data_IF_128064781877
#
_entry.id   IF_128064781877
#
_cell.length_a   1.000
_cell.length_b   1.000
_cell.length_c   1.000
_cell.angle_alpha   90.00
_cell.angle_beta   90.00
_cell.angle_gamma   90.00
#
_symmetry.space_group_name_H-M   'P 1'
#
loop_
_entity.id
_entity.type
_entity.pdbx_description
1 polymer ?
#
# COMPACT_ATOMS: atom_id res chain seq x y z
N UNK A 1 40.68 26.58 -2.65
CA UNK A 1 40.50 26.19 -0.92
C UNK A 1 40.72 24.64 -1.06
N UNK A 2 41.40 24.19 0.03
CA UNK A 2 42.33 22.50 0.28
C UNK A 2 40.07 21.64 0.98
N UNK A 3 39.55 20.98 0.60
CA UNK A 3 38.60 20.05 0.79
C UNK A 3 38.95 20.03 2.32
N UNK A 4 38.48 20.15 3.36
CA UNK A 4 38.83 19.66 4.78
C UNK A 4 37.68 18.53 4.65
N UNK A 5 37.93 17.66 5.88
CA UNK A 5 36.97 16.63 6.10
C UNK A 5 35.50 17.03 7.05
N UNK A 6 35.79 18.28 7.61
CA UNK A 6 34.96 19.00 8.30
C UNK A 6 33.79 19.45 7.39
N UNK A 7 34.36 20.02 6.10
CA UNK A 7 33.47 20.34 4.63
C UNK A 7 32.73 18.99 4.60
N UNK A 8 33.54 18.07 4.32
CA UNK A 8 32.44 16.56 3.68
C UNK A 8 31.28 16.16 4.78
N UNK A 9 31.69 16.13 5.82
CA UNK A 9 30.45 16.31 6.75
C UNK A 9 29.52 16.77 7.26
N UNK A 10 29.64 18.60 6.82
CA UNK A 10 28.81 19.84 7.42
C UNK A 10 27.83 19.38 6.00
N UNK A 11 28.16 19.56 4.74
CA UNK A 11 27.59 19.04 3.54
C UNK A 11 26.54 17.75 3.37
N UNK A 12 27.31 16.48 4.21
CA UNK A 12 26.90 15.30 4.02
C UNK A 12 25.78 15.71 5.14
N UNK A 13 25.37 16.21 6.25
CA UNK A 13 24.80 16.31 7.33
C UNK A 13 23.56 17.33 6.81
N UNK A 14 24.07 18.13 5.94
CA UNK A 14 22.92 18.83 5.47
C UNK A 14 22.48 18.23 3.92
N UNK A 15 22.86 17.35 3.00
CA UNK A 15 22.35 16.92 2.02
C UNK A 15 21.88 14.92 1.95
N UNK A 16 22.58 14.66 3.41
CA UNK A 16 22.13 13.41 3.39
C UNK A 16 23.22 12.58 2.19
N UNK A 17 23.80 12.93 0.92
CA UNK A 17 24.59 12.38 0.02
C UNK A 17 25.36 11.36 1.32
N UNK A 18 25.97 10.61 -0.51
CA UNK A 18 27.02 10.03 0.36
C UNK A 18 28.43 10.89 0.09
N UNK A 19 29.47 10.55 0.98
CA UNK A 19 30.49 10.89 1.57
C UNK A 19 31.23 11.18 0.42
N UNK A 20 31.46 10.61 -0.89
CA UNK A 20 32.09 10.44 -2.12
C UNK A 20 31.57 11.80 -2.86
N UNK A 21 30.04 11.27 -2.69
CA UNK A 21 29.37 12.79 -3.50
C UNK A 21 29.96 13.63 -3.09
N UNK A 22 29.42 13.96 -1.71
CA UNK A 22 29.96 15.43 -1.16
C UNK A 22 31.34 15.61 -1.21
N UNK A 23 32.37 14.77 -1.03
CA UNK A 23 33.87 15.38 -1.41
C UNK A 23 33.73 15.96 -2.84
N UNK A 24 33.15 15.14 -3.73
CA UNK A 24 33.40 15.20 -5.12
C UNK A 24 32.69 16.61 -5.33
N UNK A 25 31.11 16.77 -4.90
CA UNK A 25 30.07 18.22 -5.26
C UNK A 25 31.44 19.23 -4.55
N UNK A 26 31.81 19.12 -3.20
CA UNK A 26 32.81 20.11 -2.86
C UNK A 26 33.76 20.61 -4.11
N UNK A 27 34.86 19.68 -4.34
CA UNK A 27 35.80 19.81 -5.42
C UNK A 27 35.20 20.41 -6.79
N UNK A 28 34.11 20.60 -7.01
CA UNK A 28 33.41 21.11 -8.47
C UNK A 28 33.20 22.01 -8.06
N UNK A 29 32.84 22.36 -6.76
CA UNK A 29 32.28 24.20 -6.53
C UNK A 29 33.39 25.21 -5.80
N UNK A 30 34.28 24.00 -5.50
CA UNK A 30 35.87 25.13 -5.02
C UNK A 30 35.98 24.97 -3.41
N UNK A 31 34.74 24.91 -2.80
CA UNK A 31 34.89 24.48 -1.34
C UNK A 31 33.11 24.86 -1.10
N UNK A 32 32.58 25.88 -1.91
CA UNK A 32 31.19 26.24 -1.53
C UNK A 32 30.23 25.22 -1.00
N UNK A 33 29.55 25.14 0.24
CA UNK A 33 28.71 24.26 0.42
C UNK A 33 27.06 24.65 -0.12
N UNK A 34 26.57 25.37 -0.65
CA UNK A 34 25.22 26.37 -0.97
C UNK A 34 25.59 25.69 -2.74
N UNK A 35 26.65 25.83 -3.46
CA UNK A 35 26.50 25.81 -4.64
C UNK A 35 27.12 23.91 -4.55
N UNK A 36 27.63 23.21 -3.91
CA UNK A 36 27.96 21.99 -3.73
C UNK A 36 26.60 21.55 -3.52
N UNK A 37 25.46 21.54 -2.45
CA UNK A 37 24.24 21.43 -2.17
C UNK A 37 23.59 21.08 -3.34
N UNK A 38 23.69 22.27 -4.20
CA UNK A 38 22.45 22.42 -5.58
C UNK A 38 23.74 22.01 -6.45
N UNK A 39 24.64 21.12 -6.91
CA UNK A 39 25.35 20.50 -7.39
C UNK A 39 24.77 18.88 -7.00
N UNK A 40 24.69 18.37 -6.35
CA UNK A 40 24.34 16.80 -5.45
C UNK A 40 22.69 17.37 -6.22
N UNK A 41 22.27 18.21 -5.48
CA UNK A 41 20.44 17.99 -6.08
C UNK A 41 20.10 18.00 -8.01
N UNK A 42 21.09 18.35 -8.46
CA UNK A 42 21.26 18.20 -9.81
C UNK A 42 21.59 16.87 -10.34
N UNK A 43 22.70 16.60 -9.60
CA UNK A 43 23.27 15.20 -10.07
C UNK A 43 22.15 14.54 -9.57
N UNK A 44 21.38 13.99 -8.57
CA UNK A 44 20.67 13.22 -7.86
C UNK A 44 19.38 13.06 -9.05
N UNK A 45 18.60 14.33 -9.32
CA UNK A 45 17.95 14.59 -10.36
C UNK A 45 17.83 13.92 -11.74
N UNK A 46 19.00 14.11 -12.29
CA UNK A 46 19.99 13.25 -13.49
C UNK A 46 20.01 11.88 -13.11
N UNK A 47 20.48 11.44 -11.75
CA UNK A 47 20.67 9.69 -11.54
C UNK A 47 18.86 9.32 -11.22
N UNK A 48 17.96 10.07 -11.15
CA UNK A 48 16.86 9.45 -10.50
C UNK A 48 16.17 9.80 -12.16
N UNK A 49 16.54 10.26 -12.90
CA UNK A 49 15.80 9.83 -13.97
C UNK A 49 16.25 8.91 -14.58
N UNK A 50 17.90 8.43 -15.06
CA UNK A 50 18.17 7.07 -15.42
C UNK A 50 17.25 5.93 -14.50
N UNK A 51 16.83 5.86 -13.45
CA UNK A 51 16.33 4.88 -12.13
C UNK A 51 15.20 4.75 -12.90
N UNK A 52 14.72 5.47 -13.47
CA UNK A 52 12.77 5.78 -13.37
C UNK A 52 12.18 4.67 -14.14
N UNK A 53 12.82 3.86 -15.11
CA UNK A 53 12.64 2.69 -16.08
C UNK A 53 12.86 1.11 -15.05
N UNK A 54 13.35 1.85 -13.99
CA UNK A 54 13.49 0.07 -13.30
C UNK A 54 12.30 -0.13 -12.37
N UNK A 55 12.32 -1.15 -11.95
CA UNK A 55 11.01 -1.94 -11.81
C UNK A 55 10.81 -2.01 -10.02
N UNK A 56 10.31 -1.11 -9.76
CA UNK A 56 9.91 -0.85 -8.62
C UNK A 56 8.68 -1.46 -7.75
N UNK A 57 8.60 -2.79 -7.32
CA UNK A 57 7.31 -3.43 -7.10
C UNK A 57 7.71 -4.05 -5.31
N UNK A 58 9.20 -3.31 -4.98
CA UNK A 58 8.67 -3.61 -3.16
C UNK A 58 8.57 -1.83 -2.56
N UNK A 59 8.81 -2.05 -1.41
CA UNK A 59 8.10 -0.79 -0.92
C UNK A 59 7.29 -1.05 0.34
N UNK A 60 6.76 -0.09 0.94
CA UNK A 60 5.80 -0.19 1.58
C UNK A 60 4.41 0.37 1.44
N UNK A 61 3.68 -0.14 2.34
CA UNK A 61 1.95 0.62 2.19
C UNK A 61 1.89 1.24 4.12
N UNK A 62 1.39 2.41 3.71
CA UNK A 62 1.11 3.16 5.30
C UNK A 62 0.03 3.27 5.21
N UNK A 63 -0.56 3.12 6.71
CA UNK A 63 -2.23 3.81 6.87
C UNK A 63 -2.21 4.33 8.16
N UNK A 64 -3.38 5.76 7.64
CA UNK A 64 -4.17 6.67 8.57
C UNK A 64 -4.71 6.74 8.78
N UNK A 65 -5.52 7.49 9.90
CA UNK A 65 -7.07 7.23 10.11
C UNK A 65 -7.21 8.85 10.81
N UNK A 66 -8.11 9.60 11.14
CA UNK A 66 -8.76 10.82 11.79
C UNK A 66 -9.64 10.25 12.57
N UNK A 67 -10.08 8.72 12.80
CA UNK A 67 -11.90 8.64 13.29
C UNK A 67 -12.58 8.43 12.45
N UNK A 68 -12.85 9.81 11.03
CA UNK A 68 -14.05 9.34 10.92
C UNK A 68 -13.25 9.62 9.28
N UNK A 69 -12.40 9.58 8.94
CA UNK A 69 -11.52 9.33 7.30
C UNK A 69 -10.44 8.70 7.83
N UNK A 70 -10.00 7.89 6.83
CA UNK A 70 -8.84 7.04 6.74
C UNK A 70 -7.84 7.29 5.68
N UNK A 71 -6.73 7.05 4.83
CA UNK A 71 -5.90 6.94 4.24
C UNK A 71 -4.97 5.71 3.91
N UNK A 72 -4.99 5.13 2.97
CA UNK A 72 -4.03 4.15 2.51
C UNK A 72 -3.30 4.81 1.49
N UNK A 73 -1.75 4.58 1.85
CA UNK A 73 -0.87 5.18 0.50
C UNK A 73 0.12 4.17 0.46
N UNK A 74 0.68 3.56 -1.00
CA UNK A 74 1.67 2.50 -1.53
C UNK A 74 2.58 3.70 -1.92
N UNK A 75 4.03 3.69 -1.95
CA UNK A 75 5.03 4.06 -2.33
C UNK A 75 6.22 2.77 -2.35
N UNK A 76 6.42 2.71 -3.53
CA UNK A 76 6.99 1.25 -4.00
C UNK A 76 8.61 1.84 -4.03
N UNK A 77 9.08 1.15 -3.65
CA UNK A 77 11.56 0.76 -4.10
C UNK A 77 11.41 -0.53 -5.03
N UNK A 78 12.77 -0.57 -5.55
CA UNK A 78 13.06 -2.05 -6.35
C UNK A 78 13.40 -2.93 -5.23
N UNK A 79 13.97 -2.40 -3.80
CA UNK A 79 14.08 -3.81 -3.13
C UNK A 79 13.62 -3.18 -2.09
N UNK A 80 13.61 -4.58 -0.82
CA UNK A 80 12.74 -4.56 0.30
C UNK A 80 13.31 -4.00 1.52
N UNK A 81 15.24 -3.71 0.91
CA UNK A 81 16.54 -2.76 2.21
C UNK A 81 16.20 -1.46 2.27
N UNK A 82 15.40 -0.56 0.69
CA UNK A 82 14.86 0.37 1.32
C UNK A 82 13.87 0.51 1.61
N UNK A 83 12.82 0.00 2.13
CA UNK A 83 11.68 -0.29 2.95
C UNK A 83 12.03 -0.06 4.63
N UNK A 84 13.35 -0.82 4.68
CA UNK A 84 14.08 -0.69 6.11
C UNK A 84 15.13 0.76 6.31
N UNK A 85 14.87 1.84 5.49
CA UNK A 85 15.43 2.53 5.32
C UNK A 85 14.35 3.79 5.75
N UNK A 86 15.34 4.53 7.37
CA UNK A 86 14.82 5.22 8.25
C UNK A 86 14.06 6.62 7.56
N UNK A 87 14.83 7.39 6.29
CA UNK A 87 14.46 7.91 5.36
C UNK A 87 13.36 7.96 4.52
N UNK A 88 13.71 6.78 3.96
CA UNK A 88 12.10 6.43 3.03
C UNK A 88 10.66 6.39 4.03
N UNK A 89 11.19 5.91 5.10
CA UNK A 89 9.86 5.69 6.07
C UNK A 89 9.53 6.76 6.82
N UNK A 90 10.57 7.36 6.75
CA UNK A 90 10.11 9.01 7.31
C UNK A 90 8.90 9.73 5.99
N UNK A 91 9.53 9.61 5.04
CA UNK A 91 8.82 10.08 3.63
C UNK A 91 7.90 9.87 3.81
N UNK A 92 7.38 7.65 4.02
CA UNK A 92 6.48 7.20 3.75
C UNK A 92 5.45 7.69 4.61
N UNK A 93 5.60 7.61 5.61
CA UNK A 93 5.01 8.15 6.93
C UNK A 93 4.18 9.64 7.17
N UNK A 94 4.50 10.36 6.44
CA UNK A 94 4.63 11.74 6.25
C UNK A 94 3.43 12.04 4.80
N UNK A 95 3.87 11.34 3.55
CA UNK A 95 3.19 11.00 2.78
C UNK A 95 1.77 10.54 3.15
N UNK A 96 1.38 9.13 4.16
CA UNK A 96 0.28 9.03 4.41
C UNK A 96 -0.80 10.03 5.09
N UNK A 97 -0.24 10.45 6.29
CA UNK A 97 -0.29 11.62 7.23
C UNK A 97 -0.93 12.64 6.04
N UNK A 98 -0.26 13.17 5.30
CA UNK A 98 -0.83 14.15 4.11
C UNK A 98 -2.15 14.14 3.69
N UNK A 99 -2.13 12.53 2.90
CA UNK A 99 -2.85 12.05 2.48
C UNK A 99 -4.35 11.98 3.09
N UNK A 100 -4.94 11.87 4.38
CA UNK A 100 -5.87 12.84 5.21
C UNK A 100 -6.46 13.64 4.38
N UNK A 101 -5.80 14.85 3.85
CA UNK A 101 -6.41 15.72 3.12
C UNK A 101 -6.51 16.24 1.80
N UNK A 102 -6.19 14.83 1.34
CA UNK A 102 -6.30 14.94 -0.68
C UNK A 102 -7.58 13.52 -0.85
N UNK A 103 -7.67 13.93 -1.93
CA UNK A 103 -8.08 12.56 -3.01
C UNK A 103 -8.40 13.37 -4.67
N UNK A 104 -8.11 13.00 -5.66
CA UNK A 104 -7.33 11.38 -5.45
C UNK A 104 -6.05 11.20 -5.64
N UNK A 105 -5.30 10.34 -5.89
CA UNK A 105 -3.50 10.10 -6.00
C UNK A 105 -2.63 11.03 -6.62
N UNK A 106 -3.48 11.88 -7.50
CA UNK A 106 -2.42 12.73 -8.44
C UNK A 106 -2.51 14.42 -7.62
N UNK A 107 -3.65 14.58 -7.28
CA UNK A 107 -3.53 15.59 -6.04
C UNK A 107 -2.01 15.59 -5.00
N UNK A 108 -2.25 14.42 -4.02
CA UNK A 108 -1.38 14.56 -3.26
C UNK A 108 0.28 14.25 -3.81
N UNK A 109 0.36 13.68 -5.25
CA UNK A 109 1.27 13.73 -5.87
C UNK A 109 2.18 15.26 -5.94
N UNK A 110 1.44 15.74 -6.50
CA UNK A 110 1.46 16.90 -7.03
C UNK A 110 1.26 18.26 -6.05
N UNK A 111 1.00 17.80 -4.93
CA UNK A 111 0.83 18.94 -3.62
C UNK A 111 2.57 19.17 -2.80
N UNK A 112 2.21 20.43 -2.50
CA UNK A 112 3.87 20.77 -1.96
C UNK A 112 3.90 20.13 -0.77
N UNK A 113 4.73 19.13 -0.41
CA UNK A 113 5.32 18.24 0.39
C UNK A 113 5.88 19.16 1.63
N UNK A 114 7.20 19.35 1.25
CA UNK A 114 8.32 20.24 2.31
C UNK A 114 8.95 21.57 0.77
N UNK A 115 9.40 22.48 1.82
CA UNK A 115 10.25 23.21 1.17
C UNK A 115 9.66 23.91 -0.38
N UNK A 116 8.72 23.47 -0.47
CA UNK A 116 7.74 24.16 -2.04
C UNK A 116 8.15 22.92 -3.11
N UNK A 117 7.97 21.69 -2.43
CA UNK A 117 8.77 20.50 -3.39
C UNK A 117 7.38 19.94 -3.23
N UNK A 118 6.39 19.47 -4.49
CA UNK A 118 5.58 18.53 -4.32
C UNK A 118 6.33 16.89 -3.79
N UNK A 119 5.07 15.85 -3.15
CA UNK A 119 5.45 14.88 -2.93
C UNK A 119 6.57 14.00 -3.99
N UNK A 120 6.01 14.12 -5.56
CA UNK A 120 6.59 13.45 -6.48
C UNK A 120 8.68 14.16 -6.22
N UNK A 121 8.39 15.48 -6.36
CA UNK A 121 9.47 16.33 -6.50
C UNK A 121 10.48 15.52 -5.17
N UNK A 122 9.97 15.48 -4.04
CA UNK A 122 10.37 14.74 -2.74
C UNK A 122 11.21 13.45 -3.05
N UNK A 123 10.28 12.36 -3.67
CA UNK A 123 10.78 10.98 -3.89
C UNK A 123 11.86 11.05 -4.67
N UNK A 124 11.96 11.87 -5.32
CA UNK A 124 12.89 12.15 -6.54
C UNK A 124 13.95 12.68 -6.42
N UNK A 125 14.47 13.21 -4.97
CA UNK A 125 15.50 13.83 -4.33
C UNK A 125 15.96 12.38 -3.26
N UNK A 126 14.87 11.53 -2.98
CA UNK A 126 15.11 10.44 -2.03
C UNK A 126 16.29 9.56 -3.18
N UNK A 127 15.49 9.24 -4.40
CA UNK A 127 15.88 8.51 -5.27
C UNK A 127 17.73 8.55 -5.93
N UNK A 128 17.85 10.29 -5.89
CA UNK A 128 19.15 10.80 -5.60
C UNK A 128 20.03 10.34 -4.77
N UNK A 129 19.49 10.48 -3.05
CA UNK A 129 20.29 9.84 -2.13
C UNK A 129 20.35 8.40 -1.81
N UNK A 130 19.77 8.12 -2.01
CA UNK A 130 19.22 6.65 -1.34
C UNK A 130 19.64 5.34 -2.99
N UNK A 131 19.33 5.70 -4.12
CA UNK A 131 20.09 5.42 -5.71
C UNK A 131 19.22 4.43 -6.11
N UNK A 132 17.67 3.78 -4.73
CA UNK A 132 17.29 3.37 -6.34
C UNK A 132 15.96 3.89 -6.50
N UNK A 133 15.18 3.42 -7.52
CA UNK A 133 13.82 3.84 -8.06
C UNK A 133 12.77 3.56 -6.82
N UNK A 134 12.00 5.18 -6.36
CA UNK A 134 11.27 5.04 -6.15
C UNK A 134 10.14 6.06 -6.53
N UNK A 135 8.64 5.47 -6.05
CA UNK A 135 7.49 6.55 -6.62
C UNK A 135 6.44 6.16 -5.82
N UNK A 136 5.42 7.45 -5.30
CA UNK A 136 4.37 7.27 -4.93
C UNK A 136 3.28 6.30 -6.04
N UNK A 137 3.23 5.29 -5.77
CA UNK A 137 2.13 4.71 -6.77
C UNK A 137 0.93 5.01 -6.42
N UNK A 138 -0.17 4.83 -5.10
CA UNK A 138 -1.08 5.07 -5.61
C UNK A 138 -2.20 5.66 -3.97
N UNK A 139 -2.95 6.03 -3.95
CA UNK A 139 -3.64 5.96 -2.40
C UNK A 139 -5.28 5.41 -3.06
N UNK A 140 -5.59 5.44 -1.69
CA UNK A 140 -7.52 5.20 -1.21
C UNK A 140 -7.92 5.76 0.10
N UNK A 141 -8.87 6.24 -0.39
CA UNK A 141 -9.76 7.21 1.32
C UNK A 141 -11.07 5.88 1.59
N UNK A 142 -11.29 6.01 2.59
CA UNK A 142 -12.36 5.90 3.28
C UNK A 142 -13.20 6.95 4.15
N UNK A 143 -14.30 7.02 3.91
CA UNK A 143 -14.81 8.23 4.60
C UNK A 143 -16.14 8.09 5.38
N UNK A 144 -16.60 7.78 6.24
CA UNK A 144 -18.16 7.64 7.07
C UNK A 144 -18.84 9.35 7.74
N UNK A 145 -19.85 9.27 7.53
CA UNK A 145 -20.44 10.22 7.78
C UNK A 145 -20.51 10.63 9.46
N UNK A 146 -20.84 9.14 9.82
CA UNK A 146 -20.41 9.21 11.46
C UNK A 146 -19.38 7.38 12.24
N UNK A 147 -19.88 7.60 13.10
CA UNK A 147 -19.18 6.12 13.23
C UNK A 147 -17.76 6.22 13.11
N UNK A 148 -17.07 5.51 12.76
CA UNK A 148 -15.40 5.06 12.90
C UNK A 148 -14.57 4.84 11.22
N UNK A 149 -13.97 4.99 10.94
CA UNK A 149 -13.00 4.68 10.01
C UNK A 149 -11.53 3.96 10.43
N UNK A 150 -11.40 2.75 10.94
CA UNK A 150 -10.23 2.10 11.23
C UNK A 150 -9.43 1.84 10.66
N UNK A 151 -7.93 1.97 10.65
CA UNK A 151 -6.95 1.38 10.15
C UNK A 151 -6.17 0.09 10.54
N UNK A 152 -5.37 -0.66 9.94
CA UNK A 152 -4.94 -1.85 10.49
C UNK A 152 -3.63 -2.03 9.27
N UNK A 153 -2.42 -2.52 9.72
CA UNK A 153 -1.30 -2.75 9.00
C UNK A 153 -0.69 -4.06 9.50
N UNK A 154 -0.89 -4.74 8.03
CA UNK A 154 -0.17 -6.13 8.41
C UNK A 154 1.08 -6.09 8.21
N UNK A 155 2.02 -7.31 8.88
CA UNK A 155 3.84 -7.53 8.41
C UNK A 155 4.30 -5.85 8.96
N UNK A 156 3.88 -5.31 9.74
CA UNK A 156 4.49 -4.03 10.20
C UNK A 156 6.38 -3.57 10.15
N UNK A 157 6.52 -3.05 9.77
CA UNK A 157 8.04 -2.61 9.95
C UNK A 157 7.95 -1.42 11.25
N UNK A 158 7.54 -0.74 10.88
CA UNK A 158 6.89 0.47 12.07
C UNK A 158 5.33 0.59 12.23
N UNK A 159 4.55 1.52 13.45
CA UNK A 159 3.39 1.85 13.22
C UNK A 159 2.85 2.38 12.17
N UNK A 160 1.95 1.77 11.57
CA UNK A 160 1.33 2.71 10.85
C UNK A 160 1.82 2.26 9.52
N UNK A 161 2.65 1.42 9.23
CA UNK A 161 3.47 1.04 7.77
C UNK A 161 4.17 -0.22 7.35
N UNK A 162 3.53 -0.67 6.27
CA UNK A 162 4.87 -2.73 6.40
C UNK A 162 3.85 -3.06 4.88
N UNK A 163 3.74 -3.71 5.09
CA UNK A 163 3.36 -4.83 3.64
C UNK A 163 1.96 -4.81 3.14
N UNK A 164 0.86 -4.64 4.02
CA UNK A 164 -0.46 -4.70 3.26
C UNK A 164 -1.01 -3.70 4.47
N UNK A 165 -1.37 -3.13 3.94
CA UNK A 165 -2.86 -1.50 4.97
C UNK A 165 -4.22 -2.06 4.34
N UNK A 166 -4.96 -1.81 5.16
CA UNK A 166 -6.69 -2.17 5.22
C UNK A 166 -6.86 -0.72 6.13
N UNK A 167 -7.87 -0.35 5.56
CA UNK A 167 -9.01 0.21 6.32
C UNK A 167 -10.55 -0.03 6.16
N UNK A 168 -10.87 -0.45 7.38
CA UNK A 168 -12.69 -0.08 7.35
C UNK A 168 -13.82 0.65 8.42
N UNK A 169 -14.33 1.04 7.64
CA UNK A 169 -15.15 1.81 7.72
C UNK A 169 -16.90 0.94 8.32
N UNK A 170 -17.22 1.82 9.68
CA UNK A 170 -18.15 1.24 10.32
C UNK A 170 -19.42 2.51 10.62
N UNK A 171 -20.37 2.19 10.07
CA UNK A 171 -21.38 3.50 10.19
C UNK A 171 -22.39 3.41 11.77
N UNK A 172 -22.47 3.89 12.64
CA UNK A 172 -23.28 4.03 13.96
C UNK A 172 -23.30 5.20 14.18
N UNK A 173 -24.71 5.67 15.06
CA UNK A 173 -24.42 6.45 16.19
C UNK A 173 -23.94 6.62 17.35
N UNK A 174 -23.53 5.02 17.61
CA UNK A 174 -22.28 4.85 19.00
C UNK A 174 -20.84 4.86 18.27
N UNK A 175 -20.31 6.33 19.07
CA UNK A 175 -18.77 6.03 18.76
C UNK A 175 -18.00 5.23 20.24
N UNK A 176 -18.35 4.71 20.99
CA UNK A 176 -17.93 3.78 21.88
C UNK A 176 -16.59 3.42 21.36
N UNK A 177 -15.39 2.92 22.11
CA UNK A 177 -13.97 2.36 21.82
C UNK A 177 -14.03 1.03 21.36
N UNK A 178 -15.48 0.14 21.95
CA UNK A 178 -15.82 -1.07 21.11
C UNK A 178 -15.92 -0.73 19.67
N UNK A 179 -16.53 0.14 19.64
CA UNK A 179 -16.93 0.29 17.98
C UNK A 179 -15.72 0.30 17.17
N UNK A 180 -14.19 0.87 17.40
CA UNK A 180 -12.71 1.26 16.70
C UNK A 180 -12.49 -0.16 16.92
N UNK A 181 -12.56 -0.86 18.04
CA UNK A 181 -11.90 -2.06 18.11
C UNK A 181 -12.47 -3.08 17.14
N UNK A 182 -13.89 -3.02 17.36
CA UNK A 182 -14.71 -4.10 15.93
C UNK A 182 -13.79 -3.79 14.62
N UNK A 183 -14.28 -2.43 14.37
CA UNK A 183 -13.83 -2.25 13.43
C UNK A 183 -12.05 -2.57 12.51
N UNK A 184 -10.78 -2.75 14.14
CA UNK A 184 -9.69 -2.80 13.83
C UNK A 184 -9.41 -4.99 13.61
N UNK A 185 -10.82 -5.19 13.97
CA UNK A 185 -11.00 -7.16 14.05
C UNK A 185 -11.13 -7.25 12.42
N UNK A 186 -11.98 -6.62 12.42
CA UNK A 186 -12.44 -6.61 11.14
C UNK A 186 -11.72 -6.38 9.63
N UNK A 187 -10.79 -5.32 10.03
CA UNK A 187 -9.68 -5.14 8.95
C UNK A 187 -8.09 -5.98 9.51
N UNK A 188 -8.12 -6.61 10.06
CA UNK A 188 -7.25 -7.75 10.30
C UNK A 188 -7.93 -8.78 9.92
N UNK A 189 -9.38 -9.18 10.00
CA UNK A 189 -9.64 -10.29 8.72
C UNK A 189 -9.44 -10.13 7.46
N UNK A 190 -10.24 -8.64 6.85
CA UNK A 190 -10.10 -8.47 5.45
C UNK A 190 -8.76 -8.71 5.11
N UNK A 191 -7.35 -8.06 6.24
CA UNK A 191 -5.69 -8.24 5.64
C UNK A 191 -5.66 -9.87 5.19
N UNK A 192 -6.02 -10.60 6.13
CA UNK A 192 -6.33 -12.76 6.02
C UNK A 192 -6.99 -12.83 4.99
N UNK A 193 -7.99 -12.50 4.50
CA UNK A 193 -8.83 -13.33 3.59
C UNK A 193 -9.08 -12.39 2.36
N UNK A 194 -8.78 -11.25 2.00
CA UNK A 194 -8.48 -10.41 1.02
C UNK A 194 -10.22 -10.36 -0.01
N UNK A 195 -11.16 -10.35 0.80
CA UNK A 195 -12.75 -10.21 0.25
C UNK A 195 -12.88 -9.35 -0.88
N UNK A 196 -13.16 -9.75 -2.10
CA UNK A 196 -13.10 -9.13 -3.43
C UNK A 196 -14.36 -8.08 -3.26
N UNK A 197 -15.35 -7.98 -2.42
CA UNK A 197 -16.51 -6.93 -2.19
C UNK A 197 -17.07 -7.10 -0.87
N UNK A 198 -17.79 -5.75 -0.44
CA UNK A 198 -18.54 -5.96 1.22
C UNK A 198 -20.02 -6.81 1.30
N UNK A 199 -20.41 -7.11 0.03
CA UNK A 199 -21.77 -7.56 -0.40
C UNK A 199 -21.82 -8.05 -1.62
N UNK A 200 -22.39 -9.03 -1.83
CA UNK A 200 -23.08 -10.11 -3.29
C UNK A 200 -23.38 -9.15 -4.04
N UNK A 201 -24.34 -8.23 -3.92
CA UNK A 201 -24.44 -6.79 -4.46
C UNK A 201 -23.52 -5.96 -5.34
N UNK A 202 -22.06 -5.88 -4.36
CA UNK A 202 -21.01 -5.09 -4.52
C UNK A 202 -20.05 -6.04 -5.74
N UNK A 203 -20.40 -7.20 -5.63
CA UNK A 203 -19.37 -7.80 -7.01
C UNK A 203 -19.84 -7.44 -8.35
N UNK A 204 -17.81 -7.36 -8.67
CA UNK A 204 -18.28 -7.07 -10.28
C UNK A 204 -18.98 -7.53 -11.01
N UNK A 205 -19.79 -7.92 -12.10
CA UNK A 205 -20.52 -8.47 -12.71
C UNK A 205 -20.10 -9.46 -13.28
N UNK A 206 -18.76 -9.02 -14.19
CA UNK A 206 -17.51 -9.82 -14.87
C UNK A 206 -16.58 -10.61 -14.15
N UNK A 207 -17.04 -10.66 -12.74
CA UNK A 207 -15.82 -11.39 -11.67
C UNK A 207 -16.80 -12.38 -11.72
N UNK A 208 -18.30 -12.41 -11.51
CA UNK A 208 -19.46 -13.31 -10.98
C UNK A 208 -19.55 -13.83 -12.72
N UNK A 209 -19.39 -13.68 -13.52
CA UNK A 209 -19.59 -14.10 -15.01
C UNK A 209 -18.65 -15.03 -15.23
N UNK A 210 -17.16 -14.94 -14.86
CA UNK A 210 -16.22 -15.21 -14.89
C UNK A 210 -15.96 -16.58 -14.17
N UNK A 211 -16.17 -16.27 -13.32
CA UNK A 211 -16.05 -17.31 -12.13
C UNK A 211 -17.38 -18.87 -13.18
N UNK A 212 -18.45 -18.49 -13.11
CA UNK A 212 -19.55 -19.20 -13.41
C UNK A 212 -19.17 -20.00 -14.45
N UNK A 213 -18.53 -19.28 -15.80
CA UNK A 213 -18.50 -19.50 -16.83
C UNK A 213 -17.08 -20.72 -16.89
N UNK A 214 -16.20 -20.71 -15.87
CA UNK A 214 -15.28 -21.42 -15.68
C UNK A 214 -15.92 -22.75 -14.64
N UNK A 215 -16.82 -22.47 -13.48
CA UNK A 215 -17.01 -23.53 -12.76
C UNK A 215 -18.26 -24.33 -13.80
N UNK A 216 -18.69 -23.68 -15.00
CA UNK A 216 -19.45 -24.81 -15.81
C UNK A 216 -18.85 -25.77 -16.89
N UNK A 217 -17.68 -24.82 -17.39
CA UNK A 217 -16.52 -25.81 -18.45
C UNK A 217 -15.98 -26.69 -17.24
N UNK A 218 -15.59 -26.73 -16.16
CA UNK A 218 -14.83 -27.78 -15.28
C UNK A 218 -15.96 -28.75 -14.80
N UNK A 219 -17.22 -28.22 -14.33
CA UNK A 219 -18.41 -29.19 -14.56
C UNK A 219 -18.63 -30.33 -15.53
N UNK A 220 -18.85 -29.58 -16.83
CA UNK A 220 -19.15 -30.31 -17.87
C UNK A 220 -17.83 -31.49 -18.31
N UNK A 221 -16.73 -31.02 -18.12
CA UNK A 221 -15.43 -31.85 -17.91
C UNK A 221 -15.97 -33.66 -17.15
N UNK A 222 -16.94 -33.38 -15.90
CA UNK A 222 -17.37 -34.10 -15.49
C UNK A 222 -18.13 -35.67 -16.16
N UNK A 223 -18.93 -35.23 -17.26
CA UNK A 223 -19.09 -35.68 -18.00
C UNK A 223 -20.84 -36.28 -17.66
N UNK A 224 -21.23 -35.18 -16.33
CA UNK A 224 -22.64 -35.03 -16.22
C UNK A 224 -23.71 -34.73 -16.61
N UNK A 225 -24.83 -34.92 -16.80
CA UNK A 225 -26.14 -34.76 -17.63
C UNK A 225 -26.15 -32.79 -17.32
N UNK A 226 -26.31 -32.56 -17.84
CA UNK A 226 -26.89 -30.90 -17.95
C UNK A 226 -27.47 -30.64 -16.26
N UNK A 227 -28.39 -31.02 -16.34
CA UNK A 227 -29.66 -30.23 -15.34
C UNK A 227 -28.39 -31.01 -13.86
N UNK A 228 -27.99 -31.51 -13.57
CA UNK A 228 -26.42 -31.73 -12.78
C UNK A 228 -25.29 -30.89 -12.81
N UNK A 229 -24.70 -30.41 -13.97
CA UNK A 229 -23.60 -29.62 -14.01
C UNK A 229 -24.35 -28.20 -13.37
N UNK A 230 -25.78 -27.59 -13.72
CA UNK A 230 -26.56 -26.42 -13.30
C UNK A 230 -26.66 -26.21 -11.42
N UNK A 231 -27.03 -27.49 -11.16
CA UNK A 231 -27.10 -27.43 -9.58
C UNK A 231 -25.54 -27.44 -9.67
N UNK A 232 -24.50 -28.30 -9.79
CA UNK A 232 -22.95 -28.41 -9.03
C UNK A 232 -22.67 -26.79 -9.19
N UNK A 233 -23.02 -26.12 -10.35
CA UNK A 233 -22.71 -24.81 -10.43
C UNK A 233 -23.04 -23.92 -9.52
N UNK A 234 -24.29 -23.66 -9.57
CA UNK A 234 -25.09 -23.14 -8.48
C UNK A 234 -24.54 -22.94 -6.72
N UNK A 235 -24.27 -24.41 -6.81
CA UNK A 235 -24.14 -24.95 -5.36
C UNK A 235 -21.66 -24.11 -5.06
N UNK A 236 -21.69 -24.23 -6.11
CA UNK A 236 -20.29 -23.78 -6.09
C UNK A 236 -19.82 -22.32 -5.93
N UNK A 237 -20.57 -21.50 -6.83
CA UNK A 237 -21.19 -19.90 -7.00
C UNK A 237 -21.71 -19.83 -5.62
N UNK A 238 -22.85 -20.36 -4.59
CA UNK A 238 -23.31 -20.30 -3.19
C UNK A 238 -21.66 -19.99 -2.09
N UNK A 239 -20.64 -20.93 -2.77
CA UNK A 239 -19.54 -21.42 -1.83
C UNK A 239 -18.43 -20.34 -1.95
N UNK A 240 -18.87 -19.60 -3.82
CA UNK A 240 -17.94 -18.53 -3.99
C UNK A 240 -18.02 -17.27 -3.09
N UNK A 241 -19.45 -17.08 -3.34
CA UNK A 241 -20.15 -16.12 -2.34
C UNK A 241 -19.71 -15.71 -1.15
N UNK A 242 -19.56 -17.11 -0.55
CA UNK A 242 -19.49 -17.54 0.78
C UNK A 242 -17.80 -16.74 1.37
N UNK A 243 -16.95 -16.95 0.09
CA UNK A 243 -15.73 -17.08 0.44
C UNK A 243 -14.95 -15.93 -0.12
N UNK A 244 -15.68 -15.10 -0.40
CA UNK A 244 -15.46 -13.72 -1.32
C UNK A 244 -16.27 -12.98 -1.19
N UNK A 245 -16.93 -12.50 -0.71
CA UNK A 245 -17.69 -11.51 0.23
C UNK A 245 -17.54 -11.22 1.61
N UNK A 246 -17.12 -10.07 1.88
CA UNK A 246 -16.44 -9.89 3.98
C UNK A 246 -18.15 -10.31 4.43
N UNK A 247 -19.13 -10.05 4.10
CA UNK A 247 -20.46 -10.20 4.97
C UNK A 247 -20.78 -11.33 5.41
N UNK A 248 -20.59 -12.16 4.45
CA UNK A 248 -20.81 -13.56 4.25
C UNK A 248 -19.17 -14.82 4.73
N UNK A 249 -18.50 -14.05 5.09
CA UNK A 249 -17.56 -14.48 5.03
C UNK A 249 -17.12 -14.95 6.92
N UNK A 250 -17.04 -16.17 7.39
CA UNK A 250 -16.62 -16.43 8.34
C UNK A 250 -15.49 -15.88 9.39
N UNK A 251 -16.03 -15.29 10.65
CA UNK A 251 -15.08 -13.75 11.26
C UNK A 251 -13.79 -14.94 11.59
N UNK A 252 -12.78 -14.11 11.04
CA UNK A 252 -11.95 -15.05 11.94
C UNK A 252 -11.14 -15.60 13.09
N UNK A 253 -11.60 -13.95 13.84
CA UNK A 253 -11.78 -13.67 15.65
C UNK A 253 -12.54 -15.06 16.48
N UNK A 254 -13.68 -15.21 15.79
CA UNK A 254 -14.46 -16.51 16.62
C UNK A 254 -14.56 -17.58 16.13
N UNK A 255 -14.06 -17.40 14.29
CA UNK A 255 -13.99 -18.96 13.44
C UNK A 255 -15.55 -19.31 12.99
N UNK A 256 -16.71 -18.71 14.07
CA UNK A 256 -18.11 -19.39 13.83
C UNK A 256 -19.15 -18.42 13.12
N UNK A 257 -19.22 -17.21 13.55
CA UNK A 257 -19.92 -16.39 13.09
C UNK A 257 -19.50 -15.84 11.41
N UNK A 258 -20.27 -15.53 10.81
CA UNK A 258 -19.83 -14.29 9.74
C UNK A 258 -19.69 -12.91 10.26
N UNK A 259 -19.56 -11.91 9.40
CA UNK A 259 -18.83 -10.91 9.56
C UNK A 259 -19.96 -10.06 9.90
N UNK A 260 -21.33 -10.25 8.95
CA UNK A 260 -22.60 -9.94 9.43
C UNK A 260 -23.05 -9.93 10.61
N UNK A 261 -23.20 -11.21 10.90
CA UNK A 261 -23.73 -11.52 12.28
C UNK A 261 -22.74 -10.95 13.24
N UNK A 262 -21.66 -10.84 13.03
CA UNK A 262 -21.06 -10.18 14.09
C UNK A 262 -21.52 -8.45 14.76
N UNK A 263 -21.32 -7.91 13.09
CA UNK A 263 -22.08 -6.63 13.41
C UNK A 263 -23.64 -6.18 13.91
N UNK A 264 -24.55 -7.52 13.59
CA UNK A 264 -25.83 -7.55 14.15
C UNK A 264 -25.20 -7.56 15.57
N UNK A 265 -24.89 -8.13 15.76
CA UNK A 265 -24.80 -8.81 17.95
C UNK A 265 -23.89 -8.14 18.71
N UNK A 266 -22.86 -6.75 17.81
CA UNK A 266 -22.00 -6.34 18.28
C UNK A 266 -23.20 -4.83 18.07
N UNK A 267 -24.05 -4.67 16.95
CA UNK A 267 -25.46 -3.89 17.00
C UNK A 267 -26.35 -3.72 18.86
N UNK A 268 -26.19 -4.86 18.74
CA UNK A 268 -27.40 -4.98 19.50
C UNK A 268 -26.91 -4.64 20.97
N UNK A 269 -26.05 -5.17 21.41
CA UNK A 269 -24.71 -4.99 22.59
C UNK A 269 -24.51 -3.54 22.94
N UNK A 270 -24.31 -3.16 21.70
CA UNK A 270 -24.44 -1.08 21.75
C UNK A 270 -25.44 -0.43 21.87
N UNK A 271 -26.39 -1.10 21.80
CA UNK A 271 -27.28 -0.53 21.34
C UNK A 271 -28.24 -0.01 20.49
N UNK A 272 -27.43 0.08 18.96
CA UNK A 272 -26.92 1.22 18.02
C UNK A 272 -26.63 0.07 16.40
N UNK A 273 -27.53 0.27 15.43
CA UNK A 273 -27.51 -0.13 14.59
C UNK A 273 -25.84 0.57 13.85
N UNK A 274 -25.44 -1.12 13.37
CA UNK A 274 -23.78 -0.80 13.01
C UNK A 274 -23.82 -1.36 11.29
N UNK A 275 -23.59 -0.48 10.67
CA UNK A 275 -23.40 -0.84 8.71
C UNK A 275 -21.91 -0.97 8.41
N UNK A 276 -21.61 -2.43 7.93
CA UNK A 276 -20.13 -1.88 7.14
C UNK A 276 -20.28 -0.69 6.27
N UNK A 277 -19.87 -0.24 5.95
CA UNK A 277 -19.82 1.42 5.14
C UNK A 277 -18.49 1.13 3.56
N UNK A 278 -17.45 0.14 4.15
CA UNK A 278 -16.42 -0.31 2.94
C UNK A 278 -15.47 -0.86 3.80
N UNK A 279 -14.70 -1.47 3.09
CA UNK A 279 -13.28 -1.59 3.20
C UNK A 279 -11.92 -0.91 2.18
N UNK A 280 -11.35 -1.10 2.73
CA UNK A 280 -9.71 -0.74 1.29
C UNK A 280 -8.97 -1.76 1.84
N UNK A 281 -8.04 -2.17 1.17
CA UNK A 281 -7.44 -3.34 0.70
C UNK A 281 -6.26 -3.01 0.19
N UNK A 282 -5.04 -3.17 0.56
CA UNK A 282 -3.64 -2.40 -0.17
C UNK A 282 -2.56 -3.28 -0.11
N UNK A 283 -1.91 -3.66 -0.99
CA UNK A 283 -0.95 -4.60 -0.59
C UNK A 283 0.59 -4.11 -1.57
N UNK A 284 1.56 -4.07 -1.14
CA UNK A 284 2.91 -3.34 -1.98
C UNK A 284 3.42 -4.40 -2.58
N UNK A 285 2.81 -3.81 -3.84
CA UNK A 285 3.61 -4.35 -5.49
C UNK A 285 2.30 -5.01 -6.14
N UNK A 286 1.31 -5.31 -5.43
CA UNK A 286 0.10 -5.86 -6.07
C UNK A 286 -0.27 -5.52 -7.56
N UNK A 287 0.26 -6.06 -8.64
CA UNK A 287 -0.35 -6.20 -10.29
C UNK A 287 1.12 -5.39 -10.67
N UNK A 288 1.99 -5.59 -10.02
CA UNK A 288 3.31 -5.12 -10.46
C UNK A 288 3.91 -6.83 -11.17
N UNK A 289 4.27 -6.41 -12.22
CA UNK A 289 4.85 -8.04 -12.67
C UNK A 289 6.38 -7.81 -12.24
N UNK A 290 7.15 -9.03 -11.56
CA UNK A 290 8.42 -8.84 -11.06
C UNK A 290 9.12 -9.63 -12.29
N UNK A 291 9.79 -8.99 -12.92
CA UNK A 291 10.87 -9.97 -13.74
C UNK A 291 11.49 -11.13 -12.45
N UNK A 292 11.20 -12.42 -13.00
CA UNK A 292 11.86 -13.37 -12.30
C UNK A 292 13.54 -13.05 -12.66
N UNK A 293 14.27 -12.31 -11.74
CA UNK A 293 15.92 -12.54 -12.09
C UNK A 293 16.13 -13.81 -12.00
N UNK A 294 16.35 -14.04 -13.10
CA UNK A 294 16.82 -15.73 -13.33
C UNK A 294 18.30 -16.18 -12.89
N UNK A 295 18.84 -15.78 -11.72
CA UNK A 295 20.08 -15.63 -11.10
C UNK A 295 21.03 -16.49 -12.26
N UNK A 296 20.86 -17.99 -11.81
CA UNK A 296 21.39 -18.66 -12.73
C UNK A 296 22.08 -18.17 -14.34
N UNK A 297 20.73 -17.55 -14.84
CA UNK A 297 20.85 -17.31 -16.41
C UNK A 297 22.16 -15.74 -16.40
N UNK A 298 21.59 -15.32 -15.79
CA UNK A 298 22.25 -13.69 -15.11
C UNK A 298 24.34 -13.90 -15.06
N UNK A 299 24.45 -15.32 -13.81
CA UNK A 299 25.39 -15.39 -13.18
C UNK A 299 26.30 -16.58 -14.78
N UNK A 300 25.28 -17.07 -15.84
CA UNK A 300 26.18 -17.92 -16.69
C UNK A 300 26.22 -16.89 -17.88
N UNK A 301 25.37 -15.66 -17.83
CA UNK A 301 25.57 -14.70 -18.83
C UNK A 301 27.24 -13.94 -18.26
N UNK A 302 27.01 -13.81 -17.23
CA UNK A 302 28.72 -13.26 -16.73
C UNK A 302 29.79 -13.63 -16.70
N UNK A 303 29.95 -15.22 -16.98
CA UNK A 303 30.46 -16.25 -16.76
C UNK A 303 31.28 -16.06 -18.76
N UNK A 304 30.59 -16.04 -19.50
CA UNK A 304 30.62 -16.18 -20.84
C UNK A 304 31.04 -14.70 -21.67
N UNK A 305 31.15 -13.86 -20.98
CA UNK A 305 32.15 -12.64 -21.10
C UNK A 305 32.75 -11.92 -20.46
#
# INVERSE_FOLDING_TARGET
>A
MAITAAMVKELREKTQAGMMDCKKALNETGGDLEAAADWLRKKGIAKAGKQASRIAADGLVAAESNGLKGVVVEVNSETDFVARNDQFQDGVARIAKRGLHFNPTEELAGAEFEGGKSTTEYLTELVGTIGENMSFRRMETLEVPKGVVASYIHNAVKPGMGKIGVLVGLESDNDAPRLEELAKQIAMHVAATSPLANTVDDLDDAVVSKEREMLKAEALESGKPENIVDKMVEGRMQKFFKESVLATQVFVMDGERTVEKVLEDEGKALGADIKLAGFVRMAVGEGIEKKEENFAEEVMAAAKG
#
